data_IF_526786922751
#
_entry.id   IF_526786922751
#
_cell.length_a   1.000
_cell.length_b   1.000
_cell.length_c   1.000
_cell.angle_alpha   90.00
_cell.angle_beta   90.00
_cell.angle_gamma   90.00
#
_symmetry.space_group_name_H-M   'P 1'
#
loop_
_entity.id
_entity.type
_entity.pdbx_description
1 polymer ?
#
# COMPACT_ATOMS: atom_id res chain seq x y z
N UNK A 1 -6.04 -11.70 25.68
CA UNK A 1 -6.34 -10.32 25.44
C UNK A 1 -5.30 -9.60 24.28
N UNK A 2 -5.72 -9.99 22.74
CA UNK A 2 -4.81 -9.08 22.49
C UNK A 2 -5.52 -7.92 21.80
N UNK A 3 -4.48 -7.19 22.17
CA UNK A 3 -4.85 -5.69 21.13
C UNK A 3 -4.08 -5.56 20.18
N UNK A 4 -5.10 -5.56 18.88
CA UNK A 4 -4.39 -4.87 17.60
C UNK A 4 -4.59 -3.41 17.07
N UNK A 5 -3.20 -3.02 17.41
CA UNK A 5 -3.52 -1.20 16.69
C UNK A 5 -3.18 -1.19 15.60
N UNK A 6 -4.12 -1.20 14.38
CA UNK A 6 -4.08 -1.41 13.24
C UNK A 6 -4.01 0.48 13.46
N UNK A 7 -3.30 0.92 12.76
CA UNK A 7 -3.75 2.32 12.27
C UNK A 7 -4.31 2.50 10.81
N UNK A 8 -5.66 3.13 10.68
CA UNK A 8 -6.54 3.23 9.77
C UNK A 8 -5.36 4.56 9.23
N UNK A 9 -5.56 4.39 7.45
CA UNK A 9 -5.05 6.23 7.16
C UNK A 9 -6.89 6.33 7.39
N UNK A 10 -7.08 7.75 7.97
CA UNK A 10 -8.28 8.46 7.76
C UNK A 10 -9.26 8.74 6.65
N UNK A 11 -9.15 7.65 5.38
CA UNK A 11 -10.27 8.26 4.49
C UNK A 11 -11.62 8.65 5.03
N UNK A 12 -11.88 9.63 5.17
CA UNK A 12 -13.01 10.30 6.13
C UNK A 12 -13.07 10.81 4.47
N UNK A 13 -13.10 10.21 3.41
CA UNK A 13 -14.04 10.57 2.16
C UNK A 13 -15.74 10.95 2.79
N UNK A 14 -16.02 12.36 3.07
CA UNK A 14 -17.63 12.82 3.18
C UNK A 14 -18.12 12.26 2.27
N UNK A 15 -19.19 11.47 3.08
CA UNK A 15 -20.12 10.36 2.50
C UNK A 15 -20.94 10.80 1.29
N UNK A 16 -21.13 12.21 0.96
CA UNK A 16 -21.56 12.79 -0.48
C UNK A 16 -20.71 12.17 -1.72
N UNK A 17 -19.00 12.17 -1.53
CA UNK A 17 -18.32 12.31 -2.03
C UNK A 17 -17.74 10.48 -2.69
N UNK A 18 -18.76 9.88 -1.85
CA UNK A 18 -18.96 8.16 -2.14
C UNK A 18 -19.43 7.91 -3.56
N UNK A 19 -20.53 8.44 -3.20
CA UNK A 19 -21.63 8.44 -4.52
C UNK A 19 -21.21 8.96 -5.82
N UNK A 20 -20.52 9.90 -5.94
CA UNK A 20 -19.99 10.65 -7.11
C UNK A 20 -18.61 9.93 -7.65
N UNK A 21 -17.89 9.30 -6.89
CA UNK A 21 -16.54 8.46 -7.54
C UNK A 21 -17.21 7.00 -7.97
N UNK A 22 -18.32 6.44 -7.44
CA UNK A 22 -18.98 5.71 -8.08
C UNK A 22 -19.64 5.62 -8.97
N UNK A 23 -20.28 7.07 -9.29
CA UNK A 23 -20.87 7.50 -10.90
C UNK A 23 -19.70 7.50 -11.61
N UNK A 24 -18.65 7.96 -11.34
CA UNK A 24 -17.35 8.42 -12.42
C UNK A 24 -16.71 7.10 -12.75
N UNK A 25 -16.60 6.42 -11.64
CA UNK A 25 -15.66 4.75 -11.83
C UNK A 25 -16.57 3.98 -12.94
N UNK A 26 -18.19 4.04 -13.10
CA UNK A 26 -18.98 3.47 -13.61
C UNK A 26 -19.25 4.37 -15.18
N UNK A 27 -19.02 5.77 -15.17
CA UNK A 27 -18.89 6.44 -16.26
C UNK A 27 -17.43 5.78 -17.15
N UNK A 28 -16.59 6.16 -16.26
CA UNK A 28 -15.06 5.65 -17.10
C UNK A 28 -14.98 4.29 -17.41
N UNK A 29 -15.92 3.29 -17.06
CA UNK A 29 -15.44 1.96 -17.55
C UNK A 29 -16.21 1.83 -18.83
N UNK A 30 -17.79 2.28 -18.80
CA UNK A 30 -18.87 2.40 -19.88
C UNK A 30 -17.66 3.22 -20.90
N UNK A 31 -17.08 4.24 -20.87
CA UNK A 31 -16.67 4.82 -21.68
C UNK A 31 -15.19 4.26 -22.65
N UNK A 32 -14.45 3.52 -21.63
CA UNK A 32 -13.25 2.50 -22.01
C UNK A 32 -13.86 1.13 -22.82
N UNK A 33 -14.57 0.53 -21.77
CA UNK A 33 -14.87 -1.11 -22.48
C UNK A 33 -16.25 -1.08 -23.48
N UNK A 34 -17.06 -0.48 -23.98
CA UNK A 34 -17.92 -0.40 -24.72
C UNK A 34 -17.39 -0.30 -26.08
N UNK A 35 -16.90 0.46 -26.47
CA UNK A 35 -16.11 0.60 -27.80
C UNK A 35 -15.01 -0.73 -28.08
N UNK A 36 -14.83 -1.23 -27.02
CA UNK A 36 -13.82 -2.55 -27.23
C UNK A 36 -15.22 -4.02 -27.45
N UNK A 37 -16.25 -3.87 -26.45
CA UNK A 37 -16.89 -5.27 -26.90
C UNK A 37 -17.79 -5.05 -28.46
N UNK A 38 -18.06 -3.75 -28.91
CA UNK A 38 -18.54 -3.48 -29.91
C UNK A 38 -17.91 -4.11 -30.81
N UNK A 39 -16.44 -4.15 -31.08
CA UNK A 39 -15.12 -4.05 -31.77
C UNK A 39 -15.49 -5.58 -32.59
N UNK A 40 -15.46 -6.79 -30.80
CA UNK A 40 -15.35 -8.30 -31.41
C UNK A 40 -16.43 -8.48 -31.82
N UNK A 41 -17.88 -8.12 -31.80
CA UNK A 41 -19.02 -8.78 -32.11
C UNK A 41 -19.24 -8.39 -33.94
N UNK A 42 -18.12 -7.34 -34.42
CA UNK A 42 -18.02 -7.22 -36.00
C UNK A 42 -17.45 -7.85 -37.07
N UNK A 43 -16.52 -9.01 -36.22
CA UNK A 43 -15.54 -10.12 -36.71
C UNK A 43 -15.83 -11.14 -36.91
N UNK A 44 -17.08 -11.88 -36.35
CA UNK A 44 -17.55 -13.14 -36.28
C UNK A 44 -18.11 -13.67 -38.14
N UNK A 45 -17.77 -13.14 -38.88
CA UNK A 45 -18.60 -13.68 -40.33
C UNK A 45 -17.16 -13.42 -41.16
N UNK A 46 -16.25 -14.45 -41.81
CA UNK A 46 -16.00 -14.45 -42.61
C UNK A 46 -14.99 -15.92 -42.25
N UNK A 47 -14.89 -17.54 -42.04
CA UNK A 47 -14.39 -18.19 -43.64
C UNK A 47 -14.40 -19.72 -42.64
N UNK A 48 -15.38 -20.37 -42.21
CA UNK A 48 -15.22 -21.76 -43.07
C UNK A 48 -13.95 -22.22 -43.75
N UNK A 49 -12.94 -23.04 -43.83
CA UNK A 49 -12.73 -24.14 -44.17
C UNK A 49 -11.63 -24.97 -43.00
N UNK A 50 -11.58 -26.57 -43.31
CA UNK A 50 -11.26 -27.49 -42.72
C UNK A 50 -10.03 -27.33 -42.84
N UNK A 51 -9.29 -27.75 -42.34
CA UNK A 51 -7.91 -28.89 -41.90
C UNK A 51 -7.10 -28.88 -40.69
N UNK A 52 -7.35 -30.43 -40.23
CA UNK A 52 -7.15 -31.32 -39.15
C UNK A 52 -5.18 -30.92 -38.99
N UNK A 53 -4.71 -30.27 -38.09
CA UNK A 53 -3.41 -30.22 -37.99
C UNK A 53 -2.72 -30.27 -37.11
N UNK A 54 -2.34 -31.45 -36.24
CA UNK A 54 -1.60 -32.24 -35.46
C UNK A 54 -0.36 -31.85 -34.50
N UNK A 55 -0.49 -30.62 -33.95
CA UNK A 55 0.60 -30.26 -33.07
C UNK A 55 0.33 -30.18 -31.95
N UNK A 56 0.97 -31.10 -31.00
CA UNK A 56 1.43 -30.96 -29.35
C UNK A 56 1.65 -29.47 -29.21
N UNK A 57 0.46 -28.67 -28.54
CA UNK A 57 0.34 -27.14 -28.27
C UNK A 57 1.15 -27.45 -26.69
N UNK A 58 2.01 -27.45 -26.43
CA UNK A 58 3.13 -26.87 -25.64
C UNK A 58 2.29 -25.68 -24.57
N UNK A 59 0.97 -25.92 -24.02
CA UNK A 59 0.77 -24.86 -22.99
C UNK A 59 2.04 -24.40 -22.38
N UNK A 60 2.75 -23.61 -22.47
CA UNK A 60 3.38 -22.42 -21.80
C UNK A 60 2.59 -22.08 -21.07
N UNK A 61 2.10 -22.49 -19.95
CA UNK A 61 1.08 -21.81 -18.93
C UNK A 61 2.69 -20.80 -18.54
N UNK A 62 2.28 -19.82 -18.52
CA UNK A 62 3.02 -18.62 -18.02
C UNK A 62 2.47 -18.34 -16.73
N UNK A 63 2.99 -19.21 -15.98
CA UNK A 63 2.78 -19.26 -14.74
C UNK A 63 3.21 -17.96 -13.95
N UNK A 64 2.56 -17.31 -14.55
CA UNK A 64 2.66 -15.40 -13.67
C UNK A 64 2.96 -15.56 -12.09
N UNK A 65 4.22 -15.79 -11.35
CA UNK A 65 4.36 -15.51 -10.10
C UNK A 65 3.17 -14.21 -9.92
N UNK A 66 2.27 -14.29 -8.76
CA UNK A 66 1.42 -13.06 -8.13
C UNK A 66 2.72 -12.44 -7.39
N UNK A 67 2.91 -11.53 -7.84
CA UNK A 67 3.84 -10.29 -7.11
C UNK A 67 2.99 -10.09 -6.14
N UNK A 68 3.89 -10.04 -4.43
CA UNK A 68 3.06 -10.09 -3.78
C UNK A 68 3.48 -8.18 -3.44
N UNK A 69 2.11 -8.15 -2.87
CA UNK A 69 2.05 -6.40 -2.47
C UNK A 69 2.46 -6.19 -1.49
N UNK A 70 4.01 -5.41 -1.20
CA UNK A 70 4.69 -5.52 -0.15
C UNK A 70 4.19 -3.83 0.84
N UNK A 71 4.07 -3.65 1.90
CA UNK A 71 3.37 -2.15 2.54
C UNK A 71 4.36 -1.53 2.84
N UNK A 72 4.17 -0.40 3.56
CA UNK A 72 4.89 0.41 4.08
C UNK A 72 4.20 0.55 5.58
N UNK A 73 5.00 0.44 6.18
CA UNK A 73 4.16 0.81 7.98
C UNK A 73 4.68 2.36 8.83
N UNK A 74 4.21 2.85 9.61
CA UNK A 74 4.42 4.14 10.24
C UNK A 74 4.42 3.45 11.94
N UNK A 75 5.39 3.76 12.44
CA UNK A 75 5.13 3.05 13.58
C UNK A 75 5.42 4.83 14.53
N UNK A 76 4.43 5.16 15.39
CA UNK A 76 4.14 6.14 16.23
C UNK A 76 5.10 5.73 17.65
N UNK A 77 5.71 6.80 18.25
CA UNK A 77 6.48 6.23 19.71
C UNK A 77 5.77 6.16 20.56
N UNK A 78 4.77 5.63 20.85
CA UNK A 78 3.91 5.01 21.52
C UNK A 78 3.46 3.80 21.21
N UNK A 79 4.01 3.13 19.41
CA UNK A 79 3.51 2.29 19.48
C UNK A 79 4.79 1.07 19.66
N UNK A 80 6.02 1.76 19.67
CA UNK A 80 7.22 1.32 19.28
C UNK A 80 7.25 -0.47 20.08
N UNK A 81 6.56 -1.14 21.02
CA UNK A 81 6.54 -2.31 21.26
C UNK A 81 5.82 -2.99 20.57
N UNK A 82 4.51 -2.58 20.03
CA UNK A 82 3.26 -3.37 19.17
C UNK A 82 4.25 -3.18 17.74
N UNK A 83 4.73 -2.54 17.12
CA UNK A 83 5.41 -2.20 15.74
C UNK A 83 7.01 -2.97 15.95
N UNK A 84 7.34 -3.80 16.80
CA UNK A 84 8.64 -4.32 16.99
C UNK A 84 8.00 -5.41 16.68
N UNK A 85 7.15 -6.04 17.64
CA UNK A 85 6.38 -7.56 17.69
C UNK A 85 5.90 -7.76 16.37
N UNK A 86 5.07 -6.70 14.88
CA UNK A 86 4.88 -6.83 13.85
C UNK A 86 5.66 -7.14 13.44
N UNK A 87 6.46 -6.35 13.29
CA UNK A 87 7.60 -6.63 12.11
C UNK A 87 8.54 -8.02 12.59
N UNK A 88 8.66 -8.38 13.70
CA UNK A 88 9.32 -9.70 13.88
C UNK A 88 8.42 -10.42 13.12
N UNK A 89 7.23 -10.48 13.37
CA UNK A 89 5.78 -11.50 13.17
C UNK A 89 6.05 -11.90 11.38
N UNK A 90 5.95 -10.59 11.10
CA UNK A 90 5.53 -10.41 9.41
C UNK A 90 6.49 -9.53 8.49
N UNK A 91 8.04 -9.72 9.17
CA UNK A 91 8.78 -8.70 8.23
C UNK A 91 8.75 -9.08 6.80
N UNK A 92 8.34 -10.21 6.28
CA UNK A 92 8.24 -10.02 4.88
C UNK A 92 7.23 -9.43 4.11
N UNK A 93 6.83 -9.03 4.98
CA UNK A 93 5.17 -8.31 4.11
C UNK A 93 5.27 -6.57 4.23
N UNK A 94 6.51 -6.36 4.62
CA UNK A 94 6.96 -4.89 4.55
C UNK A 94 8.45 -4.39 2.88
N UNK A 95 7.95 -3.52 2.88
CA UNK A 95 8.68 -2.71 1.91
C UNK A 95 9.79 -1.55 2.49
N UNK A 96 9.11 -1.18 3.62
CA UNK A 96 9.39 0.13 4.06
C UNK A 96 8.53 -0.10 5.90
N UNK A 97 9.44 0.65 6.45
CA UNK A 97 9.08 1.50 7.69
C UNK A 97 9.90 2.70 8.32
N UNK A 98 8.71 3.21 8.57
CA UNK A 98 8.82 5.38 9.32
C UNK A 98 9.12 4.78 10.45
N UNK A 99 9.58 4.50 11.58
CA UNK A 99 9.37 5.10 13.09
C UNK A 99 9.62 6.47 13.34
N UNK A 100 8.52 7.17 14.10
CA UNK A 100 8.97 8.53 14.50
C UNK A 100 9.93 8.22 15.81
N UNK A 101 11.25 9.01 15.63
CA UNK A 101 11.87 9.35 16.67
C UNK A 101 12.37 10.26 16.99
N UNK A 102 11.84 11.28 16.78
CA UNK A 102 12.09 12.74 17.22
C UNK A 102 10.19 13.29 16.95
N UNK A 103 9.53 14.19 17.87
CA UNK A 103 8.74 15.37 18.00
C UNK A 103 8.75 16.39 18.12
N UNK A 104 8.42 17.50 17.71
CA UNK A 104 8.47 18.62 17.52
C UNK A 104 7.61 19.48 19.01
N UNK A 105 8.46 19.92 19.76
CA UNK A 105 8.23 21.49 20.44
C UNK A 105 7.43 21.91 20.35
N UNK A 106 6.15 22.71 21.13
CA UNK A 106 5.69 24.00 20.75
C UNK A 106 6.32 25.32 20.57
N UNK A 107 7.95 25.18 20.72
CA UNK A 107 8.79 26.46 20.83
C UNK A 107 9.37 25.84 19.61
N UNK A 108 9.28 25.08 18.53
CA UNK A 108 10.00 24.83 17.71
C UNK A 108 11.78 23.60 17.59
N UNK A 109 12.07 23.03 19.00
CA UNK A 109 12.36 22.03 19.01
C UNK A 109 12.26 20.74 18.83
N UNK A 110 13.32 19.92 18.85
CA UNK A 110 13.02 18.35 18.71
C UNK A 110 13.08 17.86 20.59
N UNK A 111 12.20 16.64 20.46
CA UNK A 111 12.71 15.63 21.70
C UNK A 111 12.65 14.38 21.09
N UNK A 112 13.85 14.05 21.52
CA UNK A 112 14.24 12.11 21.31
C UNK A 112 13.02 11.72 21.90
N UNK A 113 12.43 10.73 20.56
CA UNK A 113 11.53 9.77 21.17
C UNK A 113 11.54 8.26 20.75
N UNK A 114 13.28 8.34 20.26
CA UNK A 114 14.20 6.90 20.09
C UNK A 114 14.19 6.15 21.38
N UNK A 115 13.09 5.18 21.69
CA UNK A 115 13.23 4.09 22.53
C UNK A 115 14.49 3.60 22.64
N UNK A 116 14.67 3.08 24.03
CA UNK A 116 15.97 1.96 24.13
C UNK A 116 16.33 1.25 23.71
N UNK A 117 15.20 -0.11 22.98
CA UNK A 117 14.97 -0.90 21.77
C UNK A 117 15.27 -0.62 20.29
N UNK A 118 15.10 0.75 20.49
CA UNK A 118 14.94 0.89 18.63
C UNK A 118 16.17 0.00 18.14
N UNK A 119 17.35 -0.37 18.90
CA UNK A 119 18.30 -1.28 17.56
C UNK A 119 17.73 -2.20 16.96
N UNK A 120 16.50 -2.86 17.96
CA UNK A 120 15.83 -3.95 16.93
C UNK A 120 14.89 -3.99 16.47
N UNK A 121 14.46 -2.74 15.53
CA UNK A 121 13.81 -2.21 14.56
C UNK A 121 15.31 -2.10 13.20
N UNK A 122 16.58 -1.49 13.82
CA UNK A 122 17.55 -1.45 12.57
C UNK A 122 17.76 -2.90 12.44
N UNK A 123 18.03 -3.79 13.23
CA UNK A 123 18.29 -5.14 12.76
C UNK A 123 17.27 -6.23 12.04
N UNK A 124 16.08 -5.81 12.50
CA UNK A 124 15.11 -6.57 11.74
C UNK A 124 14.93 -5.74 10.57
N UNK A 125 15.21 -4.25 10.21
CA UNK A 125 15.20 -3.85 8.80
C UNK A 125 16.37 -4.17 8.03
N UNK A 126 17.32 -4.31 8.62
CA UNK A 126 18.63 -4.89 7.97
C UNK A 126 18.60 -6.80 7.51
N UNK A 127 18.31 -7.60 8.42
CA UNK A 127 18.09 -9.04 8.19
C UNK A 127 17.19 -9.14 6.71
N UNK A 128 16.07 -8.35 6.55
CA UNK A 128 14.67 -8.33 6.08
C UNK A 128 14.93 -7.52 4.57
N UNK A 129 15.43 -6.63 4.40
CA UNK A 129 15.51 -5.86 3.21
C UNK A 129 14.63 -4.78 3.81
N UNK A 130 14.46 -4.24 4.56
CA UNK A 130 13.22 -3.18 5.03
C UNK A 130 13.97 -1.75 4.62
N UNK A 131 13.46 -0.79 4.23
CA UNK A 131 13.49 0.05 3.77
C UNK A 131 13.24 1.17 5.18
N UNK A 132 14.06 1.50 6.02
CA UNK A 132 14.18 1.78 7.82
C UNK A 132 14.35 3.89 7.31
N UNK A 133 12.98 4.35 7.39
CA UNK A 133 12.86 5.94 6.70
C UNK A 133 12.61 6.61 8.31
N UNK A 134 13.38 7.14 9.02
CA UNK A 134 13.42 8.00 10.36
C UNK A 134 12.64 8.98 10.39
N UNK A 135 11.21 9.35 11.21
CA UNK A 135 10.48 9.88 10.87
C UNK A 135 10.37 11.18 12.14
N UNK A 136 10.10 12.05 11.98
CA UNK A 136 9.21 13.63 12.89
C UNK A 136 8.02 13.28 12.95
N UNK A 137 7.78 13.43 13.78
CA UNK A 137 6.18 14.14 14.29
C UNK A 137 6.02 15.70 14.26
N UNK A 138 5.11 16.01 14.36
CA UNK A 138 4.49 17.14 13.81
C UNK A 138 2.97 17.36 14.57
N UNK A 139 2.66 17.34 15.64
CA UNK A 139 1.14 17.14 16.34
C UNK A 139 0.58 18.09 16.39
N UNK A 140 0.80 19.11 17.09
CA UNK A 140 0.37 20.98 17.17
C UNK A 140 0.67 21.55 16.10
N UNK A 141 -1.05 21.49 15.38
CA UNK A 141 -1.69 22.51 14.12
C UNK A 141 -1.75 23.83 14.44
N UNK A 142 -1.17 23.98 15.58
CA UNK A 142 -0.88 25.68 15.92
C UNK A 142 0.67 26.34 15.25
N UNK A 143 1.72 25.42 15.35
CA UNK A 143 3.27 25.23 14.89
C UNK A 143 2.81 24.98 13.35
N UNK A 144 1.86 24.40 13.10
CA UNK A 144 1.55 24.02 11.37
C UNK A 144 1.21 25.33 10.34
N UNK A 145 0.57 26.06 11.51
CA UNK A 145 0.01 27.49 10.80
C UNK A 145 0.85 28.46 10.34
N UNK A 146 2.26 27.89 11.79
CA UNK A 146 3.31 29.24 11.88
C UNK A 146 5.02 28.79 10.86
N UNK A 147 4.58 28.08 10.37
CA UNK A 147 5.57 26.95 9.87
C UNK A 147 5.15 27.48 7.81
N UNK A 148 3.98 27.10 7.52
CA UNK A 148 3.45 27.52 6.63
C UNK A 148 2.95 29.25 6.03
#
# INVERSE_FOLDING_TARGET
MSVFIIFFIDNRLNPSRYDDINSEKERVIDRLYKPIANRINETEDANSDDEENNGNEETDEENGERKEAKESAWIPYWGFSSGIKSLEEKADRFYSVSPVIYEVNSNGSLINKKPSNFKRIEEIAEENDILLIPSIALFDWRLFSDIL
#
